data_IF_816349038719
#
_entry.id   IF_816349038719
#
_cell.length_a   1.000
_cell.length_b   1.000
_cell.length_c   1.000
_cell.angle_alpha   90.00
_cell.angle_beta   90.00
_cell.angle_gamma   90.00
#
_symmetry.space_group_name_H-M   'P 1'
#
loop_
_entity.id
_entity.type
_entity.pdbx_description
1 polymer ?
2 polymer ?
3 water ?
#
# COMPACT_ATOMS: atom_id res chain seq x y z
N UNK A 9 10.01 -3.44 18.57
CA UNK A 9 9.82 -4.50 19.56
C UNK A 9 8.94 -5.61 18.99
N UNK A 10 8.02 -5.22 18.11
CA UNK A 10 7.13 -6.17 17.47
C UNK A 10 7.17 -5.97 15.96
N UNK A 11 7.02 -7.06 15.19
CA UNK A 11 7.05 -7.00 13.73
C UNK A 11 5.86 -6.21 13.21
N UNK A 12 6.00 -5.64 12.02
CA UNK A 12 4.92 -4.88 11.42
C UNK A 12 3.82 -5.81 10.96
N UNK A 13 2.56 -5.49 11.31
CA UNK A 13 1.40 -6.30 10.93
C UNK A 13 0.94 -6.10 9.48
N UNK A 14 1.65 -5.27 8.74
CA UNK A 14 1.27 -4.98 7.37
C UNK A 14 2.08 -5.64 6.25
N UNK A 15 3.11 -6.40 6.59
CA UNK A 15 3.89 -7.05 5.54
C UNK A 15 3.39 -8.47 5.28
N UNK A 16 2.87 -8.70 4.08
CA UNK A 16 2.32 -10.00 3.71
C UNK A 16 3.15 -10.79 2.72
N UNK A 17 4.31 -10.25 2.37
CA UNK A 17 5.17 -10.95 1.45
C UNK A 17 4.53 -11.18 0.10
N UNK A 18 4.82 -12.35 -0.45
CA UNK A 18 4.33 -12.74 -1.76
C UNK A 18 2.93 -13.36 -1.79
N UNK A 19 1.92 -12.53 -1.96
CA UNK A 19 0.54 -13.00 -2.09
C UNK A 19 0.03 -12.37 -3.37
N UNK A 20 -0.78 -13.11 -4.15
CA UNK A 20 -1.32 -12.55 -5.40
C UNK A 20 -2.26 -11.37 -5.14
N UNK A 21 -2.34 -10.48 -6.12
CA UNK A 21 -3.19 -9.30 -6.07
C UNK A 21 -4.61 -9.69 -5.69
N UNK A 22 -5.12 -10.73 -6.34
CA UNK A 22 -6.47 -11.23 -6.09
C UNK A 22 -6.66 -11.71 -4.65
N UNK A 23 -5.61 -12.26 -4.05
CA UNK A 23 -5.67 -12.75 -2.68
C UNK A 23 -5.81 -11.57 -1.71
N UNK A 24 -5.04 -10.52 -1.96
CA UNK A 24 -5.06 -9.30 -1.14
C UNK A 24 -6.46 -8.68 -1.18
N UNK A 25 -7.05 -8.60 -2.37
CA UNK A 25 -8.40 -8.05 -2.51
C UNK A 25 -9.37 -8.89 -1.70
N UNK A 26 -9.16 -10.20 -1.72
CA UNK A 26 -9.99 -11.14 -1.01
C UNK A 26 -10.02 -10.83 0.48
N UNK A 27 -8.85 -10.76 1.10
CA UNK A 27 -8.74 -10.50 2.54
C UNK A 27 -9.22 -9.12 2.95
N UNK A 28 -8.83 -8.11 2.17
CA UNK A 28 -9.17 -6.73 2.46
C UNK A 28 -10.65 -6.39 2.35
N UNK A 29 -11.33 -7.01 1.40
CA UNK A 29 -12.75 -6.76 1.23
C UNK A 29 -13.48 -7.15 2.51
N UNK A 30 -12.93 -8.11 3.24
CA UNK A 30 -13.53 -8.57 4.48
C UNK A 30 -13.32 -7.58 5.64
N UNK A 31 -12.38 -6.65 5.49
CA UNK A 31 -12.10 -5.67 6.53
C UNK A 31 -13.27 -4.73 6.75
N UNK A 32 -13.45 -4.29 7.99
CA UNK A 32 -14.54 -3.40 8.34
C UNK A 32 -14.20 -1.92 8.22
N UNK A 33 -12.92 -1.58 8.14
CA UNK A 33 -12.56 -0.18 8.09
C UNK A 33 -11.78 0.27 6.88
N UNK A 34 -12.18 1.42 6.35
CA UNK A 34 -11.52 2.04 5.20
C UNK A 34 -10.10 2.35 5.62
N UNK A 35 -9.18 2.21 4.68
CA UNK A 35 -7.79 2.47 4.98
C UNK A 35 -7.07 1.21 5.39
N UNK A 36 -7.81 0.13 5.66
CA UNK A 36 -7.20 -1.16 6.03
C UNK A 36 -6.27 -1.48 4.87
N UNK A 37 -5.03 -1.82 5.18
CA UNK A 37 -4.07 -2.04 4.12
C UNK A 37 -3.06 -3.13 4.39
N UNK A 38 -2.29 -3.44 3.36
CA UNK A 38 -1.22 -4.43 3.44
C UNK A 38 -0.23 -4.11 2.34
N UNK A 39 1.01 -4.48 2.56
CA UNK A 39 2.06 -4.28 1.58
C UNK A 39 2.35 -5.70 1.10
N UNK A 40 2.42 -5.87 -0.21
CA UNK A 40 2.70 -7.18 -0.79
C UNK A 40 3.79 -7.03 -1.81
N UNK A 41 4.51 -8.12 -2.07
CA UNK A 41 5.53 -8.08 -3.09
C UNK A 41 4.76 -8.21 -4.40
N UNK A 42 5.00 -7.26 -5.30
CA UNK A 42 4.31 -7.16 -6.58
C UNK A 42 4.36 -8.36 -7.51
N UNK A 43 3.28 -8.54 -8.28
CA UNK A 43 3.25 -9.62 -9.24
C UNK A 43 3.54 -9.10 -10.64
N UNK A 44 2.99 -7.94 -11.00
CA UNK A 44 3.27 -7.39 -12.32
C UNK A 44 4.78 -7.09 -12.41
N UNK A 45 5.37 -6.70 -11.28
CA UNK A 45 6.79 -6.37 -11.24
C UNK A 45 7.52 -6.97 -10.05
N UNK A 46 8.08 -8.17 -10.23
CA UNK A 46 8.82 -8.86 -9.16
C UNK A 46 10.02 -8.03 -8.70
N UNK A 47 10.24 -8.02 -7.39
CA UNK A 47 11.32 -7.23 -6.82
C UNK A 47 10.71 -5.94 -6.28
N UNK A 48 9.56 -5.57 -6.84
CA UNK A 48 8.86 -4.36 -6.43
C UNK A 48 7.82 -4.65 -5.38
N UNK A 49 7.23 -3.59 -4.84
CA UNK A 49 6.21 -3.70 -3.80
C UNK A 49 4.93 -2.99 -4.21
N UNK A 50 3.81 -3.49 -3.71
CA UNK A 50 2.52 -2.90 -4.00
C UNK A 50 1.77 -2.72 -2.71
N UNK A 51 0.96 -1.66 -2.66
CA UNK A 51 0.17 -1.32 -1.49
C UNK A 51 -1.31 -1.50 -1.84
N UNK A 52 -2.02 -2.34 -1.08
CA UNK A 52 -3.44 -2.58 -1.31
C UNK A 52 -4.23 -2.00 -0.15
N UNK A 53 -5.26 -1.21 -0.46
CA UNK A 53 -6.05 -0.55 0.58
C UNK A 53 -7.54 -0.71 0.36
N UNK A 54 -8.27 -0.99 1.44
CA UNK A 54 -9.70 -1.10 1.32
C UNK A 54 -10.29 0.31 1.42
N UNK A 55 -11.20 0.64 0.51
CA UNK A 55 -11.84 1.94 0.52
C UNK A 55 -13.25 1.75 -0.04
N UNK A 56 -14.23 1.94 0.83
CA UNK A 56 -15.62 1.79 0.44
C UNK A 56 -15.91 0.33 0.17
N UNK A 57 -16.41 0.07 -1.03
CA UNK A 57 -16.75 -1.29 -1.43
C UNK A 57 -15.68 -1.83 -2.36
N UNK A 58 -14.50 -1.23 -2.34
CA UNK A 58 -13.44 -1.68 -3.22
C UNK A 58 -12.09 -1.76 -2.54
N UNK A 59 -11.11 -2.26 -3.29
CA UNK A 59 -9.74 -2.39 -2.82
C UNK A 59 -8.90 -1.70 -3.88
N UNK A 60 -8.19 -0.65 -3.48
CA UNK A 60 -7.35 0.07 -4.42
C UNK A 60 -5.91 -0.40 -4.30
N UNK A 61 -5.19 -0.38 -5.41
CA UNK A 61 -3.80 -0.82 -5.43
C UNK A 61 -2.88 0.33 -5.85
N UNK A 62 -1.78 0.49 -5.13
CA UNK A 62 -0.82 1.53 -5.40
C UNK A 62 0.51 0.85 -5.61
N UNK A 63 1.20 1.23 -6.67
CA UNK A 63 2.50 0.67 -6.98
C UNK A 63 3.57 1.43 -6.21
N UNK A 64 4.43 0.75 -5.45
CA UNK A 64 5.48 1.45 -4.75
C UNK A 64 6.64 1.67 -5.73
N UNK A 65 6.82 2.91 -6.15
CA UNK A 65 7.85 3.26 -7.09
C UNK A 65 9.20 3.44 -6.40
N UNK A 66 10.27 3.35 -7.18
CA UNK A 66 11.63 3.51 -6.70
C UNK A 66 12.40 4.41 -7.66
N UNK A 67 13.41 5.11 -7.16
CA UNK A 67 14.22 5.95 -8.04
C UNK A 67 15.64 5.41 -8.06
N UNK A 68 16.55 6.14 -8.69
CA UNK A 68 17.93 5.70 -8.77
C UNK A 68 18.70 5.66 -7.46
N UNK A 69 18.20 6.39 -6.47
CA UNK A 69 18.83 6.45 -5.16
C UNK A 69 18.23 5.44 -4.18
N UNK A 70 17.37 4.55 -4.67
CA UNK A 70 16.77 3.54 -3.83
C UNK A 70 15.60 3.98 -2.99
N UNK A 71 15.17 5.23 -3.15
CA UNK A 71 14.04 5.76 -2.40
C UNK A 71 12.71 5.22 -2.90
N UNK A 72 11.75 5.11 -1.99
CA UNK A 72 10.42 4.62 -2.29
C UNK A 72 9.44 5.79 -2.32
N UNK A 73 8.47 5.73 -3.23
CA UNK A 73 7.45 6.77 -3.33
C UNK A 73 6.23 6.28 -4.11
N UNK A 74 5.11 6.97 -3.92
CA UNK A 74 3.87 6.66 -4.60
C UNK A 74 3.55 7.80 -5.53
N UNK A 75 3.80 9.02 -5.05
CA UNK A 75 3.52 10.23 -5.82
C UNK A 75 4.74 11.13 -5.98
N UNK A 76 4.82 12.19 -5.17
CA UNK A 76 5.95 13.12 -5.26
C UNK A 76 6.92 13.02 -4.07
N UNK A 77 6.39 12.96 -2.86
CA UNK A 77 7.21 12.85 -1.66
C UNK A 77 7.95 11.51 -1.70
N UNK A 78 9.25 11.54 -1.42
CA UNK A 78 10.06 10.34 -1.42
C UNK A 78 10.46 9.92 -0.02
N UNK A 79 10.54 8.61 0.20
CA UNK A 79 10.88 8.06 1.50
C UNK A 79 12.07 7.13 1.40
N UNK A 80 12.81 7.04 2.50
CA UNK A 80 14.02 6.21 2.58
C UNK A 80 13.73 4.76 2.91
N UNK A 81 12.51 4.49 3.35
CA UNK A 81 12.14 3.13 3.70
C UNK A 81 10.63 2.96 3.57
N UNK A 82 10.20 1.72 3.35
CA UNK A 82 8.77 1.40 3.25
C UNK A 82 8.12 1.79 4.54
N UNK A 83 8.83 1.51 5.62
CA UNK A 83 8.36 1.80 6.96
C UNK A 83 7.91 3.26 7.11
N UNK A 84 8.74 4.18 6.63
CA UNK A 84 8.43 5.61 6.70
C UNK A 84 7.30 5.98 5.76
N UNK A 85 7.29 5.37 4.58
CA UNK A 85 6.23 5.63 3.60
C UNK A 85 4.88 5.27 4.23
N UNK A 86 4.84 4.13 4.91
CA UNK A 86 3.64 3.65 5.56
C UNK A 86 3.19 4.58 6.67
N UNK A 87 4.10 4.91 7.59
CA UNK A 87 3.75 5.79 8.71
C UNK A 87 3.27 7.17 8.28
N UNK A 88 3.94 7.74 7.29
CA UNK A 88 3.57 9.05 6.78
C UNK A 88 2.11 9.06 6.34
N UNK A 89 1.72 8.01 5.64
CA UNK A 89 0.35 7.90 5.14
C UNK A 89 -0.75 7.49 6.11
N UNK A 90 -0.39 7.40 7.39
CA UNK A 90 -1.37 7.11 8.42
C UNK A 90 -2.04 8.46 8.76
N UNK A 91 -1.33 9.56 8.51
CA UNK A 91 -1.87 10.90 8.79
C UNK A 91 -2.14 11.69 7.51
N UNK A 92 -1.37 11.38 6.47
CA UNK A 92 -1.51 12.04 5.19
C UNK A 92 -2.15 11.05 4.19
N UNK A 93 -3.09 11.53 3.39
CA UNK A 93 -3.81 10.70 2.42
C UNK A 93 -2.87 9.95 1.50
N UNK A 94 -3.07 8.63 1.42
CA UNK A 94 -2.24 7.78 0.58
C UNK A 94 -2.58 8.02 -0.89
N UNK A 95 -3.69 8.71 -1.12
CA UNK A 95 -4.11 9.00 -2.48
C UNK A 95 -4.34 10.47 -2.76
N UNK A 96 -4.06 10.87 -3.99
CA UNK A 96 -4.29 12.24 -4.44
C UNK A 96 -5.70 12.40 -5.01
N UNK A 97 -6.42 11.28 -5.17
CA UNK A 97 -7.78 11.29 -5.71
C UNK A 97 -8.84 11.41 -4.65
N UNK A 98 -8.73 10.59 -3.62
CA UNK A 98 -9.66 10.62 -2.50
C UNK A 98 -8.82 10.73 -1.24
N UNK A 99 -9.47 11.04 -0.13
CA UNK A 99 -8.80 11.16 1.15
C UNK A 99 -8.82 9.78 1.80
N UNK A 100 -7.68 9.09 1.77
CA UNK A 100 -7.58 7.75 2.35
C UNK A 100 -6.36 7.66 3.26
N UNK A 101 -6.58 7.34 4.53
CA UNK A 101 -5.51 7.22 5.52
C UNK A 101 -5.32 5.76 5.92
N UNK A 102 -4.07 5.31 5.91
CA UNK A 102 -3.75 3.93 6.25
C UNK A 102 -4.05 3.56 7.69
N UNK A 103 -4.70 2.42 7.86
CA UNK A 103 -5.06 1.89 9.16
C UNK A 103 -4.68 0.42 9.15
N UNK A 104 -4.12 -0.05 10.25
CA UNK A 104 -3.72 -1.45 10.36
C UNK A 104 -4.88 -2.40 10.18
N UNK A 105 -4.60 -3.50 9.50
CA UNK A 105 -5.58 -4.55 9.28
C UNK A 105 -5.93 -5.09 10.67
N UNK A 106 -7.21 -5.36 10.91
CA UNK A 106 -7.64 -5.88 12.22
C UNK A 106 -7.87 -7.39 12.20
C UNK B 1 -1.04 -2.58 -13.93
N UNK B 2 -2.27 -2.22 -13.57
CA UNK B 2 -2.70 -0.84 -13.45
C UNK B 2 -2.90 -0.49 -11.99
N UNK B 3 -2.47 0.71 -11.62
CA UNK B 3 -2.60 1.15 -10.24
C UNK B 3 -3.18 2.54 -10.17
N UNK B 4 -3.65 2.93 -8.99
CA UNK B 4 -4.23 4.24 -8.80
C UNK B 4 -3.21 5.33 -9.16
N UNK B 5 -1.97 5.16 -8.70
CA UNK B 5 -0.91 6.14 -8.96
C UNK B 5 -0.22 6.00 -10.31
N UNK B 6 -0.45 4.87 -10.99
CA UNK B 6 0.10 4.65 -12.33
C UNK B 6 -1.00 3.94 -13.13
N UNK B 7 -1.96 4.71 -13.67
CA UNK B 7 -3.07 4.15 -14.46
C UNK B 7 -2.54 3.31 -15.63
#
# INVERSE_FOLDING_TARGET
GSPKNYIEMKPHPWFFGKIPRAKAEEMLSKQRHDGAFLIRESESAPGDFSLSVKFGNDVQHFKVLRDGAGKYFLWVVKFNSLNELVDYHRSTSVSRNQQIFLRDIEQVPQQPTYVQA
XXYVNVP
#
